data_IF_918822863540
#
_entry.id   IF_918822863540
#
_cell.length_a   1.000
_cell.length_b   1.000
_cell.length_c   1.000
_cell.angle_alpha   90.00
_cell.angle_beta   90.00
_cell.angle_gamma   90.00
#
_symmetry.space_group_name_H-M   'P 1'
#
loop_
_entity.id
_entity.type
_entity.pdbx_description
1 polymer ?
#
# COMPACT_ATOMS: atom_id res chain seq x y z
N UNK A 1 -10.69 3.94 -6.11
CA UNK A 1 -9.56 3.59 -5.71
C UNK A 1 -8.58 3.80 -6.60
N UNK A 2 -7.41 3.84 -6.04
CA UNK A 2 -6.19 4.04 -6.89
C UNK A 2 -5.01 2.86 -6.47
N UNK A 3 -4.30 2.38 -6.88
CA UNK A 3 -3.20 1.35 -6.60
C UNK A 3 -2.22 2.54 -6.71
N UNK A 4 -1.12 2.44 -5.77
CA UNK A 4 0.16 3.16 -5.31
C UNK A 4 0.78 1.85 -5.26
N UNK A 5 1.28 0.90 -4.38
CA UNK A 5 2.08 -0.05 -4.14
C UNK A 5 1.51 -1.20 -4.20
N UNK A 6 2.45 -1.87 -5.12
CA UNK A 6 2.07 -3.37 -5.06
C UNK A 6 3.12 -4.67 -4.55
N UNK A 7 3.74 -4.96 -3.57
CA UNK A 7 4.78 -5.70 -2.43
C UNK A 7 3.86 -6.60 -2.09
N UNK A 8 5.03 -7.76 -1.69
CA UNK A 8 4.86 -8.68 -0.87
C UNK A 8 5.34 -8.74 0.74
N UNK A 9 5.86 -7.14 0.55
CA UNK A 9 6.81 -6.98 1.72
C UNK A 9 5.61 -6.41 3.20
N UNK A 10 5.23 -6.96 4.15
CA UNK A 10 4.43 -6.68 4.96
C UNK A 10 5.05 -5.22 5.49
N UNK A 11 6.34 -5.29 6.28
CA UNK A 11 6.65 -3.79 6.46
C UNK A 11 6.66 -2.67 5.65
N UNK A 12 6.86 -2.76 4.23
CA UNK A 12 6.51 -1.81 3.13
C UNK A 12 5.15 -1.40 3.52
N UNK A 13 4.03 -2.04 3.32
CA UNK A 13 2.59 -2.04 3.61
C UNK A 13 2.09 -1.40 4.80
N UNK A 14 2.82 -1.89 6.12
CA UNK A 14 2.37 -1.33 7.46
C UNK A 14 2.96 0.10 7.67
N UNK A 15 3.91 0.65 7.00
CA UNK A 15 5.02 1.95 6.65
C UNK A 15 4.08 2.76 6.03
N UNK A 16 3.67 2.48 4.88
CA UNK A 16 2.46 3.51 3.86
C UNK A 16 1.21 3.46 4.22
N UNK A 17 0.77 2.56 5.08
CA UNK A 17 -0.50 2.82 5.49
C UNK A 17 -0.37 3.38 6.77
N UNK A 18 0.40 3.58 7.82
CA UNK A 18 0.82 4.42 8.66
C UNK A 18 0.93 5.69 8.37
N UNK A 19 1.66 6.17 7.13
CA UNK A 19 2.04 7.32 6.65
C UNK A 19 0.59 7.85 5.72
N UNK A 20 -0.14 7.17 5.30
CA UNK A 20 -1.63 7.33 4.58
C UNK A 20 -2.55 7.69 5.73
N UNK A 21 -2.51 6.85 7.27
CA UNK A 21 -3.27 7.28 8.59
C UNK A 21 -2.92 8.88 9.57
N UNK A 22 -1.84 8.71 9.08
CA UNK A 22 -0.74 10.25 9.50
C UNK A 22 -1.35 11.70 8.71
N UNK A 23 -1.58 11.26 7.40
CA UNK A 23 -1.86 12.42 6.60
C UNK A 23 -3.33 12.59 6.47
N UNK A 24 -4.28 11.88 7.52
CA UNK A 24 -5.72 11.27 7.58
C UNK A 24 -6.39 11.09 5.84
N UNK A 25 -5.46 10.03 5.18
CA UNK A 25 -5.79 9.68 3.76
C UNK A 25 -6.20 8.21 4.03
N UNK A 26 -7.39 7.88 3.29
CA UNK A 26 -8.19 6.81 3.29
C UNK A 26 -7.69 5.79 2.35
N UNK A 27 -6.72 4.84 2.83
CA UNK A 27 -6.20 3.62 2.76
C UNK A 27 -6.90 2.52 2.58
N UNK A 28 -6.17 1.58 1.78
CA UNK A 28 -7.02 0.05 1.75
C UNK A 28 -5.97 -1.10 1.05
N UNK A 29 -5.21 -2.23 2.26
CA UNK A 29 -4.79 -3.11 1.35
C UNK A 29 -6.03 -4.47 1.12
N UNK A 30 -5.25 -4.20 -0.58
CA UNK A 30 -6.27 -5.55 -0.75
C UNK A 30 -5.18 -6.42 -1.08
N UNK A 31 -6.34 -7.50 -1.17
CA UNK A 31 -5.63 -9.47 -1.77
C UNK A 31 -4.71 -9.81 -0.01
N UNK A 32 -5.27 -9.28 1.29
CA UNK A 32 -5.06 -9.62 2.40
C UNK A 32 -5.51 -10.91 2.61
N UNK A 33 -6.78 -11.41 2.35
CA UNK A 33 -7.70 -12.63 2.07
C UNK A 33 -6.49 -13.86 1.53
N UNK A 34 -5.64 -14.59 2.24
CA UNK A 34 -5.23 -15.96 2.57
C UNK A 34 -4.40 -16.19 4.29
N UNK A 35 -5.39 -16.95 4.53
CA UNK A 35 -4.99 -16.78 5.69
C UNK A 35 -3.86 -18.06 6.17
N UNK A 36 -3.30 -16.67 7.49
CA UNK A 36 -1.91 -17.32 7.98
C UNK A 36 -2.07 -18.70 8.87
N UNK A 37 -2.90 -19.31 8.95
CA UNK A 37 -3.63 -20.19 9.45
C UNK A 37 -3.15 -22.11 8.19
N UNK A 38 -3.13 -21.56 7.30
CA UNK A 38 -3.49 -22.61 6.06
C UNK A 38 -1.83 -23.26 5.27
N UNK A 39 -0.53 -22.50 5.98
CA UNK A 39 0.71 -22.73 5.61
C UNK A 39 1.17 -21.92 4.23
N UNK A 40 0.11 -21.35 2.77
CA UNK A 40 0.39 -20.95 2.21
C UNK A 40 0.85 -19.69 2.44
N UNK A 41 2.65 -19.34 2.25
CA UNK A 41 3.43 -18.63 1.95
C UNK A 41 2.45 -17.59 0.56
N UNK A 42 2.14 -16.58 0.95
CA UNK A 42 2.43 -15.17 -0.28
C UNK A 42 2.52 -15.24 -1.48
N UNK A 43 1.59 -16.15 -2.23
CA UNK A 43 1.57 -16.09 -3.44
C UNK A 43 1.26 -14.69 -4.42
N UNK A 44 0.13 -14.04 -3.87
CA UNK A 44 -0.13 -12.87 -4.45
C UNK A 44 -0.04 -11.88 -4.06
N UNK A 45 0.63 -10.67 -4.86
CA UNK A 45 1.26 -9.03 -3.88
C UNK A 45 0.10 -8.74 -3.96
N UNK A 46 0.10 -8.06 -2.70
CA UNK A 46 -0.90 -7.22 -1.77
C UNK A 46 -0.84 -5.77 -2.18
N UNK A 47 -1.89 -5.31 -2.75
CA UNK A 47 -2.11 -3.45 -3.09
C UNK A 47 -2.40 -3.00 -2.26
N UNK A 48 -1.63 -1.92 -1.98
CA UNK A 48 -2.35 -0.77 -1.04
C UNK A 48 -2.45 0.42 -2.24
N UNK A 49 -4.25 0.68 -2.08
CA UNK A 49 -5.25 1.82 -2.71
C UNK A 49 -5.64 2.39 -1.62
N UNK A 50 -5.33 3.99 -2.48
CA UNK A 50 -6.11 5.18 -1.51
C UNK A 50 -7.33 5.54 -2.74
N UNK A 51 -8.19 6.68 -2.08
CA UNK A 51 -8.81 7.20 -2.55
C UNK A 51 -8.10 8.39 -3.90
N UNK A 52 -9.00 7.96 -5.33
CA UNK A 52 -8.49 8.35 -6.20
C UNK A 52 -8.25 10.00 -6.52
N UNK A 53 -8.92 10.65 -5.61
CA UNK A 53 -8.91 11.87 -5.41
C UNK A 53 -7.88 13.17 -4.93
N UNK A 54 -6.90 11.55 -4.09
CA UNK A 54 -6.05 12.14 -2.86
C UNK A 54 -4.75 11.27 -3.60
N UNK A 55 -4.71 10.39 -4.42
CA UNK A 55 -3.52 9.57 -4.66
C UNK A 55 -2.41 10.36 -5.12
N UNK A 56 -2.57 11.31 -5.87
CA UNK A 56 -0.88 12.20 -6.05
C UNK A 56 -0.28 12.91 -4.79
N UNK A 57 -1.47 13.33 -3.93
CA UNK A 57 -0.63 13.70 -2.56
C UNK A 57 -0.07 12.45 -1.83
N UNK A 58 -1.29 11.46 -1.92
CA UNK A 58 -0.54 10.01 -1.49
C UNK A 58 1.13 10.01 -2.07
N UNK A 59 1.32 9.87 -3.48
CA UNK A 59 2.54 9.10 -3.95
C UNK A 59 3.46 10.30 -3.26
N UNK A 60 3.23 11.74 -2.92
CA UNK A 60 4.06 12.56 -2.22
C UNK A 60 4.50 12.18 -1.40
N UNK A 61 3.74 11.73 -0.56
CA UNK A 61 3.79 11.58 1.28
C UNK A 61 5.01 10.20 0.42
N UNK A 62 4.63 8.96 -0.14
CA UNK A 62 5.02 8.12 0.31
C UNK A 62 6.80 8.28 -0.34
N UNK A 63 6.83 9.15 -1.40
CA UNK A 63 8.20 9.04 -2.11
C UNK A 63 9.19 10.12 -0.83
N UNK A 64 8.42 10.89 -0.70
CA UNK A 64 9.46 11.56 0.31
C UNK A 64 9.47 11.06 1.74
N UNK A 65 9.18 9.64 1.75
CA UNK A 65 9.11 9.05 3.35
C UNK A 65 10.16 7.86 2.42
N UNK A 66 10.85 7.92 1.33
CA UNK A 66 11.22 6.64 0.99
C UNK A 66 10.58 5.70 0.43
N UNK A 67 9.55 5.75 -0.05
CA UNK A 67 9.20 4.90 -0.87
C UNK A 67 8.57 5.18 -2.34
N UNK A 68 9.39 5.80 -2.66
CA UNK A 68 9.07 6.21 -4.48
C UNK A 68 9.93 5.34 -5.48
N UNK A 69 10.37 4.06 -4.98
CA UNK A 69 11.03 3.27 -5.65
C UNK A 69 9.44 1.83 -5.29
N UNK A 70 9.05 1.99 -4.63
CA UNK A 70 7.47 1.08 -4.20
C UNK A 70 6.84 1.28 -5.17
N UNK A 71 6.41 2.57 -5.69
CA UNK A 71 4.99 3.32 -6.31
C UNK A 71 4.93 2.96 -7.47
N UNK A 72 3.89 2.38 -8.17
CA UNK A 72 3.60 2.04 -9.70
C UNK A 72 3.46 3.04 -10.20
N UNK A 73 3.64 3.10 -11.51
CA UNK A 73 2.90 4.48 -12.72
C UNK A 73 1.81 3.93 -12.33
N UNK A 74 0.70 5.01 -12.39
CA UNK A 74 -0.47 4.75 -13.05
C UNK A 74 -1.08 4.78 -14.51
#
# INVERSE_FOLDING_TARGET
MKELIRTNDAVVLSFAESLMRDAGIICFIADQGMSILDGSLGLLPRRLMVQGERADEARRILSDAGLAAELRDA
#
